data_IF_219308960778
#
_entry.id   IF_219308960778
#
_cell.length_a   1.000
_cell.length_b   1.000
_cell.length_c   1.000
_cell.angle_alpha   90.00
_cell.angle_beta   90.00
_cell.angle_gamma   90.00
#
_symmetry.space_group_name_H-M   'P 1'
#
loop_
_entity.id
_entity.type
_entity.pdbx_description
1 polymer ?
#
# COMPACT_ATOMS: atom_id res chain seq x y z
N UNK A 1 -5.31 -7.10 -15.59
CA UNK A 1 -6.09 -5.55 -15.33
C UNK A 1 -7.15 -5.35 -16.16
N UNK A 2 -8.18 -5.47 -15.96
CA UNK A 2 -9.17 -4.75 -16.79
C UNK A 2 -9.77 -3.72 -16.40
N UNK A 3 -9.93 -2.47 -17.26
CA UNK A 3 -10.55 -0.90 -16.98
C UNK A 3 -12.06 -1.13 -17.33
N UNK A 4 -12.71 -1.17 -16.49
CA UNK A 4 -14.39 -0.71 -17.10
C UNK A 4 -14.60 0.82 -16.95
N UNK A 5 -15.22 1.30 -18.00
CA UNK A 5 -15.86 2.77 -17.60
C UNK A 5 -17.09 2.52 -16.76
N UNK A 6 -17.66 3.68 -16.50
CA UNK A 6 -18.72 3.80 -15.51
C UNK A 6 -20.12 3.30 -16.54
N UNK A 7 -20.09 3.61 -17.81
CA UNK A 7 -21.53 2.70 -18.97
C UNK A 7 -20.96 0.84 -18.86
N UNK A 8 -20.06 0.59 -17.90
CA UNK A 8 -20.01 -0.78 -18.03
C UNK A 8 -18.78 -1.48 -19.30
N UNK A 9 -18.31 -0.34 -20.25
CA UNK A 9 -17.43 -0.62 -21.20
C UNK A 9 -15.88 -0.91 -20.99
N UNK A 10 -15.23 -2.19 -21.70
CA UNK A 10 -14.25 -2.43 -21.27
C UNK A 10 -13.44 -1.30 -21.95
N UNK A 11 -12.70 -0.45 -21.55
CA UNK A 11 -11.76 0.50 -21.97
C UNK A 11 -10.00 -0.12 -22.19
N UNK A 12 -9.99 -1.45 -21.44
CA UNK A 12 -8.62 -2.12 -21.37
C UNK A 12 -9.40 -3.26 -20.31
N UNK A 13 -8.65 -4.51 -21.32
CA UNK A 13 -7.92 -5.43 -21.07
C UNK A 13 -7.16 -6.37 -21.25
N UNK A 14 -6.14 -6.62 -20.32
CA UNK A 14 -4.91 -7.57 -20.45
C UNK A 14 -5.10 -8.77 -18.94
N UNK A 15 -6.30 -8.99 -18.58
CA UNK A 15 -6.26 -9.91 -17.17
C UNK A 15 -5.72 -11.21 -17.92
N UNK A 16 -5.64 -11.50 -19.37
CA UNK A 16 -4.86 -13.17 -19.77
C UNK A 16 -3.59 -12.88 -20.30
N UNK A 17 -3.15 -11.61 -20.40
CA UNK A 17 -1.62 -11.49 -20.69
C UNK A 17 -0.48 -11.65 -20.19
N UNK A 18 0.24 -13.09 -20.33
CA UNK A 18 1.18 -12.49 -19.62
C UNK A 18 2.00 -11.38 -19.06
N UNK A 19 2.56 -11.59 -18.36
CA UNK A 19 2.68 -9.95 -17.26
C UNK A 19 4.29 -9.28 -18.16
N UNK A 20 4.90 -10.68 -19.01
CA UNK A 20 5.80 -10.18 -19.77
C UNK A 20 5.49 -9.36 -20.68
N UNK A 21 4.58 -9.63 -21.66
CA UNK A 21 3.46 -9.15 -22.50
C UNK A 21 2.68 -8.19 -22.07
N UNK A 22 2.05 -7.79 -21.12
CA UNK A 22 0.98 -6.68 -20.82
C UNK A 22 1.77 -5.51 -20.89
N UNK A 23 1.18 -4.17 -21.43
CA UNK A 23 0.85 -3.18 -21.40
C UNK A 23 0.29 -2.85 -20.25
N UNK A 24 1.41 -2.27 -18.63
CA UNK A 24 0.27 -1.86 -17.62
C UNK A 24 -0.57 -0.52 -17.41
N UNK A 25 0.11 0.64 -18.52
CA UNK A 25 -0.54 1.32 -18.19
C UNK A 25 0.54 2.13 -17.56
N UNK A 26 0.22 3.98 -17.42
CA UNK A 26 0.99 4.40 -16.90
C UNK A 26 1.03 4.71 -15.36
N UNK A 27 2.47 4.31 -14.80
CA UNK A 27 2.63 4.72 -13.66
C UNK A 27 2.30 2.66 -12.97
N UNK A 28 2.01 1.76 -13.53
CA UNK A 28 2.19 0.42 -12.89
C UNK A 28 2.84 -0.32 -12.98
N UNK A 29 3.69 -0.52 -12.33
CA UNK A 29 5.26 -1.77 -12.93
C UNK A 29 4.62 -2.82 -13.00
N UNK A 30 5.20 -3.54 -14.03
CA UNK A 30 5.99 -4.95 -14.36
C UNK A 30 5.96 -5.85 -12.70
N UNK A 31 5.41 -6.60 -12.76
CA UNK A 31 5.54 -7.76 -11.42
C UNK A 31 5.48 -6.95 -10.43
N UNK A 32 4.42 -6.28 -10.20
CA UNK A 32 4.22 -5.46 -8.60
C UNK A 32 4.00 -6.46 -7.39
N UNK A 33 5.15 -5.97 -6.71
CA UNK A 33 5.60 -6.16 -5.59
C UNK A 33 5.05 -6.23 -4.13
N UNK A 34 4.86 -4.97 -4.12
CA UNK A 34 4.22 -3.96 -2.98
C UNK A 34 3.29 -2.77 -3.40
N UNK A 35 2.16 -2.05 -2.94
CA UNK A 35 1.33 -0.94 -2.95
C UNK A 35 2.16 -0.02 -2.04
N UNK A 36 2.45 1.19 -2.08
CA UNK A 36 2.75 1.59 -1.10
C UNK A 36 1.81 3.13 -1.56
N UNK A 37 1.87 3.56 -0.24
CA UNK A 37 0.54 4.38 0.54
C UNK A 37 0.96 5.41 1.05
N UNK A 38 0.74 6.61 1.15
CA UNK A 38 0.96 7.58 2.08
C UNK A 38 -0.49 7.08 3.11
N UNK A 39 0.11 7.19 4.54
CA UNK A 39 -0.51 7.66 5.68
C UNK A 39 -0.42 8.74 6.09
N UNK A 40 -1.29 8.86 6.77
CA UNK A 40 -1.70 10.22 7.87
C UNK A 40 -2.51 9.52 9.17
N UNK A 41 -2.05 9.30 10.41
CA UNK A 41 -2.38 9.02 11.44
C UNK A 41 -3.15 9.73 12.18
N UNK A 42 -3.62 9.18 13.65
CA UNK A 42 -4.46 10.74 14.39
C UNK A 42 -3.46 11.78 15.26
N UNK A 43 -2.14 11.62 14.87
CA UNK A 43 -1.19 12.85 15.63
C UNK A 43 -0.09 13.26 14.40
N UNK A 44 -0.25 13.90 13.47
CA UNK A 44 0.92 14.25 12.80
C UNK A 44 1.98 14.78 13.41
N UNK A 45 1.72 15.58 14.23
CA UNK A 45 3.33 15.97 14.77
C UNK A 45 3.72 14.98 16.22
N UNK A 46 3.63 14.17 15.86
CA UNK A 46 4.32 13.13 16.81
C UNK A 46 4.72 11.85 15.96
N UNK A 47 4.97 11.99 14.20
CA UNK A 47 5.83 10.93 13.28
C UNK A 47 4.64 10.05 13.53
N UNK A 48 3.38 10.29 13.07
CA UNK A 48 1.98 9.01 13.07
C UNK A 48 1.63 9.46 11.48
N UNK A 49 2.48 9.81 10.60
CA UNK A 49 2.91 9.74 9.60
C UNK A 49 4.01 9.07 8.22
N UNK A 50 3.67 8.73 6.92
CA UNK A 50 4.90 8.34 6.37
C UNK A 50 4.24 7.33 5.09
N UNK A 51 5.66 6.38 4.57
CA UNK A 51 4.87 5.31 3.97
C UNK A 51 4.67 4.07 4.32
N UNK A 52 3.16 3.26 3.55
CA UNK A 52 3.26 1.95 3.96
C UNK A 52 3.64 1.12 2.89
N UNK A 53 4.06 0.00 2.89
CA UNK A 53 3.92 -0.80 1.69
C UNK A 53 2.99 -1.76 2.12
N UNK A 54 1.99 -2.22 1.25
CA UNK A 54 1.25 -3.41 1.25
C UNK A 54 1.65 -4.62 0.45
N UNK A 55 1.75 -5.44 0.92
CA UNK A 55 2.06 -6.77 -0.08
C UNK A 55 0.97 -7.76 0.37
N UNK A 56 0.74 -8.00 -0.77
CA UNK A 56 -0.63 -9.38 -1.35
C UNK A 56 0.11 -10.28 -2.11
N UNK A 57 -0.42 -11.42 -2.12
CA UNK A 57 0.70 -12.59 -2.30
C UNK A 57 -0.92 -13.33 -3.11
N UNK A 58 -0.86 -13.61 -4.35
CA UNK A 58 -1.78 -14.13 -5.00
C UNK A 58 -2.40 -15.44 -4.75
N UNK A 59 -1.31 -16.12 -4.00
CA UNK A 59 -1.54 -17.13 -3.01
C UNK A 59 -2.34 -17.16 -1.65
N UNK A 60 -2.31 -16.53 -1.37
CA UNK A 60 -2.95 -15.96 0.00
C UNK A 60 -3.61 -14.44 -0.05
N UNK A 61 -4.86 -14.35 -0.81
CA UNK A 61 -5.28 -13.06 -0.77
C UNK A 61 -5.98 -12.76 0.44
N UNK A 62 -6.58 -13.22 0.98
CA UNK A 62 -6.74 -13.46 2.77
C UNK A 62 -5.38 -12.45 3.61
N UNK A 63 -4.39 -12.82 2.91
CA UNK A 63 -3.12 -12.12 4.16
C UNK A 63 -2.59 -11.09 3.31
N UNK A 64 -2.04 -9.74 4.30
CA UNK A 64 -1.51 -8.91 3.81
C UNK A 64 -0.45 -8.52 4.56
N UNK A 65 0.89 -8.54 4.48
CA UNK A 65 1.71 -7.75 5.13
C UNK A 65 2.06 -6.65 5.19
N UNK A 66 2.27 -5.73 5.97
CA UNK A 66 2.07 -4.48 6.20
C UNK A 66 3.65 -4.10 6.12
N UNK A 67 4.18 -3.29 5.49
CA UNK A 67 5.82 -2.35 6.46
C UNK A 67 5.62 -0.76 6.58
N UNK A 68 5.22 -0.62 7.71
CA UNK A 68 5.05 1.02 8.09
C UNK A 68 6.46 1.78 8.20
N UNK A 69 6.68 2.63 7.26
CA UNK A 69 8.16 3.41 7.50
C UNK A 69 7.67 5.09 7.84
N UNK A 70 7.74 5.38 9.30
CA UNK A 70 7.22 6.55 9.55
C UNK A 70 8.28 7.94 9.07
N UNK A 71 7.78 8.95 8.84
CA UNK A 71 8.57 9.97 7.95
C UNK A 71 8.78 10.51 9.78
N UNK A 72 10.47 10.72 10.21
CA UNK A 72 10.82 11.10 11.76
C UNK A 72 11.25 12.34 11.64
N UNK A 73 11.35 13.50 10.42
CA UNK A 73 11.50 14.17 10.21
C UNK A 73 11.45 15.65 10.97
N UNK A 74 9.78 15.45 11.56
CA UNK A 74 8.94 16.43 12.40
C UNK A 74 8.07 16.01 13.55
N UNK A 75 8.89 16.35 14.94
CA UNK A 75 8.04 16.34 15.71
C UNK A 75 7.62 17.81 16.79
N UNK A 76 6.83 17.90 16.43
CA UNK A 76 6.57 19.70 16.25
C UNK A 76 5.62 19.88 18.22
N UNK A 77 5.52 18.97 19.26
CA UNK A 77 4.78 18.84 20.21
C UNK A 77 5.36 17.80 21.28
N UNK A 78 4.88 18.08 22.10
CA UNK A 78 4.95 16.69 23.30
C UNK A 78 4.33 14.82 22.73
N UNK A 79 4.97 14.45 23.16
CA UNK A 79 5.30 12.94 21.98
C UNK A 79 5.36 12.08 23.18
N UNK A 80 5.96 12.26 24.44
CA UNK A 80 6.36 11.34 25.11
C UNK A 80 5.45 10.03 25.59
N UNK A 81 4.19 10.26 25.34
CA UNK A 81 3.49 8.76 25.54
C UNK A 81 2.64 8.35 24.14
N UNK A 82 3.14 8.73 23.26
CA UNK A 82 2.41 8.68 22.18
C UNK A 82 3.18 7.41 21.40
N UNK A 83 2.59 6.71 20.80
CA UNK A 83 2.75 5.35 19.78
C UNK A 83 2.13 5.62 18.75
N UNK A 84 2.54 4.92 17.52
CA UNK A 84 2.55 5.26 16.18
C UNK A 84 0.81 4.18 16.23
N UNK A 85 0.55 4.47 15.39
CA UNK A 85 -0.77 3.84 15.00
C UNK A 85 -0.53 2.45 14.59
N UNK A 86 0.34 2.62 13.36
CA UNK A 86 1.55 1.34 13.19
C UNK A 86 2.51 1.37 13.49
N UNK A 87 2.78 -0.30 13.66
CA UNK A 87 4.18 -0.22 14.04
C UNK A 87 5.06 -0.41 13.17
N UNK A 88 6.22 0.26 13.67
CA UNK A 88 7.41 1.35 12.93
C UNK A 88 8.50 -0.03 12.58
N UNK A 89 8.96 -0.49 11.50
CA UNK A 89 9.89 -0.61 11.02
C UNK A 89 9.87 -2.70 10.68
N UNK A 90 8.71 -2.80 11.49
CA UNK A 90 8.71 -4.41 11.47
C UNK A 90 7.62 -4.81 10.70
N UNK A 91 7.99 -5.89 9.62
CA UNK A 91 6.73 -5.92 8.83
C UNK A 91 5.78 -6.83 10.03
N UNK A 92 4.77 -6.60 9.93
CA UNK A 92 3.76 -7.26 10.09
C UNK A 92 2.07 -7.86 9.18
N UNK A 93 1.74 -9.58 9.58
CA UNK A 93 0.83 -9.57 8.75
C UNK A 93 -0.66 -9.15 9.34
N UNK A 94 -1.79 -8.67 8.72
CA UNK A 94 -3.16 -8.24 8.65
C UNK A 94 -3.21 -10.14 7.88
N UNK A 95 -4.55 -10.50 8.70
CA UNK A 95 -5.46 -11.36 8.46
C UNK A 95 -6.93 -10.86 7.84
N UNK A 96 -7.53 -11.41 7.23
CA UNK A 96 -9.03 -11.17 6.71
C UNK A 96 -10.23 -12.18 7.83
N UNK A 97 -10.78 -11.97 8.65
CA UNK A 97 -11.50 -12.45 9.60
C UNK A 97 -13.41 -12.46 8.83
#
# INVERSE_FOLDING_TARGET
>A
MKIINQQGIIEFDNFNTPDEKASWGYGLQKNLKAYMVYFFGGKLNCIDYGLIYLFIKPKTPHQMKILFLPSYDITTQDCRDFKTTLPSGKGFTLTKQ
#
